data_IF_900503958934
#
_entry.id   IF_900503958934
#
_cell.length_a   1.000
_cell.length_b   1.000
_cell.length_c   1.000
_cell.angle_alpha   90.00
_cell.angle_beta   90.00
_cell.angle_gamma   90.00
#
_symmetry.space_group_name_H-M   'P 1'
#
loop_
_entity.id
_entity.type
_entity.pdbx_description
1 polymer ?
#
# COMPACT_ATOMS: atom_id res chain seq x y z
N UNK A 1 14.56 2.03 21.98
CA UNK A 1 15.48 1.25 20.89
C UNK A 1 16.18 2.56 20.58
N UNK A 2 17.36 2.30 19.81
CA UNK A 2 18.12 3.41 19.31
C UNK A 2 17.46 4.23 18.33
N UNK A 3 17.78 5.47 17.61
CA UNK A 3 16.97 5.89 16.74
C UNK A 3 18.19 5.04 15.31
N UNK A 4 17.15 5.30 14.43
CA UNK A 4 17.34 4.38 13.29
C UNK A 4 17.96 5.30 12.08
N UNK A 5 18.56 4.75 11.61
CA UNK A 5 19.17 6.06 10.15
C UNK A 5 18.47 5.85 9.06
N UNK A 6 17.75 6.86 8.59
CA UNK A 6 17.56 7.59 7.05
C UNK A 6 17.96 8.31 6.81
N UNK A 7 18.11 7.59 5.07
CA UNK A 7 19.12 8.70 4.60
C UNK A 7 17.89 8.93 3.27
N UNK A 8 17.71 10.67 3.21
CA UNK A 8 17.35 11.39 2.20
C UNK A 8 17.99 12.28 1.17
N UNK A 9 17.56 12.21 0.09
CA UNK A 9 17.79 13.12 -0.79
C UNK A 9 15.89 14.42 -1.18
N UNK A 10 17.00 15.52 -1.80
CA UNK A 10 15.66 16.51 -2.40
C UNK A 10 15.64 15.92 -4.07
N UNK A 11 14.60 16.74 -4.55
CA UNK A 11 14.11 16.42 -6.20
C UNK A 11 15.08 17.20 -6.89
N UNK A 12 15.45 18.24 -6.04
CA UNK A 12 16.66 18.95 -7.00
C UNK A 12 17.86 18.30 -7.91
N UNK A 13 17.91 18.23 -9.16
CA UNK A 13 18.82 18.30 -10.19
C UNK A 13 19.94 18.76 -10.52
N UNK A 14 21.07 19.35 -10.04
CA UNK A 14 21.87 20.12 -11.13
C UNK A 14 22.23 19.42 -11.95
N UNK A 15 22.81 20.45 -13.48
CA UNK A 15 23.05 19.70 -14.70
C UNK A 15 24.26 18.54 -14.52
N UNK A 16 23.64 17.62 -15.34
CA UNK A 16 24.40 16.34 -15.21
C UNK A 16 24.19 15.18 -14.77
N UNK A 17 23.18 15.44 -13.74
CA UNK A 17 22.09 14.73 -12.85
C UNK A 17 20.86 13.97 -12.80
N UNK A 18 20.42 13.08 -12.92
CA UNK A 18 19.31 12.83 -12.94
C UNK A 18 18.39 12.49 -11.56
N UNK A 19 17.18 12.25 -11.93
CA UNK A 19 16.34 12.05 -10.37
C UNK A 19 16.58 10.26 -10.37
N UNK A 20 17.07 9.44 -11.14
CA UNK A 20 17.26 7.97 -11.31
C UNK A 20 18.53 7.86 -10.96
N UNK A 21 19.45 8.80 -11.13
CA UNK A 21 20.84 8.74 -10.64
C UNK A 21 20.87 9.15 -9.04
N UNK A 22 19.87 9.91 -8.48
CA UNK A 22 19.43 10.54 -7.31
C UNK A 22 19.15 9.15 -6.29
N UNK A 23 18.23 8.91 -6.90
CA UNK A 23 17.75 7.48 -6.41
C UNK A 23 18.81 6.38 -6.10
N UNK A 24 19.47 6.09 -7.23
CA UNK A 24 20.65 4.99 -6.86
C UNK A 24 21.76 5.40 -6.12
N UNK A 25 21.81 6.50 -5.94
CA UNK A 25 23.00 7.12 -4.73
C UNK A 25 21.94 6.62 -3.83
N UNK A 26 21.13 6.89 -3.34
CA UNK A 26 20.31 7.28 -2.10
C UNK A 26 20.58 5.83 -2.04
N UNK A 27 20.13 4.75 -2.40
CA UNK A 27 19.94 3.29 -2.24
C UNK A 27 21.41 2.55 -1.51
N UNK A 28 22.23 2.85 -2.11
CA UNK A 28 23.73 2.75 -2.43
C UNK A 28 23.97 3.38 -1.10
N UNK A 29 23.78 4.68 -0.63
CA UNK A 29 24.35 4.96 0.72
C UNK A 29 23.65 4.37 1.93
N UNK A 30 22.10 4.34 1.73
CA UNK A 30 21.15 3.59 2.56
C UNK A 30 21.99 2.16 2.81
N UNK A 31 22.29 1.38 2.01
CA UNK A 31 23.04 0.34 2.64
C UNK A 31 22.58 -1.44 1.62
N UNK A 32 21.64 -0.95 0.62
CA UNK A 32 21.12 -1.96 0.01
C UNK A 32 22.26 -2.84 -0.50
N UNK A 33 23.50 -2.64 -0.80
CA UNK A 33 24.76 -3.65 -1.12
C UNK A 33 24.84 -4.24 -0.41
N UNK A 34 24.50 -3.77 0.62
CA UNK A 34 25.11 -4.74 2.28
C UNK A 34 23.73 -6.46 2.07
N UNK A 35 22.96 -6.32 1.30
CA UNK A 35 21.88 -7.44 1.33
C UNK A 35 22.53 -8.44 0.48
N UNK A 36 22.79 -9.29 0.52
CA UNK A 36 23.04 -10.65 -0.15
C UNK A 36 22.00 -10.98 -0.95
N UNK A 37 22.04 -10.79 -1.94
CA UNK A 37 21.26 -11.33 -3.38
C UNK A 37 21.38 -12.05 -4.11
N UNK A 38 22.81 -12.77 -4.13
CA UNK A 38 23.37 -13.80 -5.39
C UNK A 38 22.15 -14.62 -5.17
N UNK A 39 21.72 -15.03 -6.50
CA UNK A 39 20.53 -16.19 -6.77
C UNK A 39 18.96 -16.48 -6.03
N UNK A 40 18.89 -15.28 -5.25
CA UNK A 40 17.48 -14.80 -4.75
C UNK A 40 16.66 -14.13 -4.97
N UNK A 41 15.31 -14.76 -4.86
CA UNK A 41 14.11 -14.23 -5.53
C UNK A 41 14.08 -12.94 -4.55
N UNK A 42 13.87 -11.74 -5.27
CA UNK A 42 13.66 -10.44 -4.83
C UNK A 42 11.90 -9.68 -5.00
N UNK A 43 11.18 -9.80 -4.05
CA UNK A 43 9.99 -8.77 -4.36
C UNK A 43 10.11 -7.67 -3.86
N UNK A 44 9.73 -7.09 -5.37
CA UNK A 44 10.18 -5.62 -5.40
C UNK A 44 8.30 -5.40 -4.95
N UNK A 45 8.06 -4.75 -4.05
CA UNK A 45 6.29 -3.87 -3.36
C UNK A 45 6.06 -2.59 -4.03
N UNK A 46 5.07 -2.61 -4.88
CA UNK A 46 4.73 -1.17 -4.93
C UNK A 46 3.14 -1.19 -5.55
N UNK A 47 2.44 0.02 -5.28
CA UNK A 47 1.22 0.28 -6.38
C UNK A 47 1.66 0.72 -7.47
N UNK A 48 0.75 -0.22 -8.84
CA UNK A 48 0.78 0.11 -9.80
C UNK A 48 -0.07 1.14 -10.63
N UNK A 49 -1.01 1.96 -9.57
CA UNK A 49 -1.93 3.25 -9.57
C UNK A 49 -2.73 2.65 -9.98
N UNK A 50 -4.37 2.66 -10.03
CA UNK A 50 -5.49 2.57 -10.42
C UNK A 50 -5.84 3.67 -11.69
N UNK A 51 -6.47 2.77 -12.94
CA UNK A 51 -6.43 3.55 -14.22
C UNK A 51 -7.08 5.15 -14.12
N UNK A 52 -6.64 6.13 -14.61
CA UNK A 52 -7.27 7.25 -14.55
C UNK A 52 -6.02 8.58 -13.96
N UNK A 53 -5.60 7.23 -12.72
CA UNK A 53 -4.36 8.16 -11.73
C UNK A 53 -3.19 8.48 -12.15
N UNK A 54 -2.96 9.41 -11.85
CA UNK A 54 -1.50 10.23 -12.62
C UNK A 54 -0.18 10.09 -11.68
N UNK A 55 -0.73 10.30 -10.78
CA UNK A 55 -0.28 10.43 -9.28
C UNK A 55 1.08 9.42 -8.48
N UNK A 56 0.27 7.92 -9.18
CA UNK A 56 1.31 6.78 -8.95
C UNK A 56 2.98 7.05 -9.51
N UNK A 57 4.13 6.22 -9.22
CA UNK A 57 5.36 6.27 -8.35
C UNK A 57 5.81 5.90 -10.94
N UNK A 58 6.30 6.86 -11.29
CA UNK A 58 6.44 6.04 -12.54
C UNK A 58 7.57 4.85 -12.21
N UNK A 59 7.38 4.28 -13.48
CA UNK A 59 8.57 2.96 -13.71
C UNK A 59 9.03 3.29 -14.03
N UNK A 60 10.51 3.67 -14.14
CA UNK A 60 11.85 4.60 -13.70
C UNK A 60 12.18 4.51 -12.69
N UNK A 61 11.50 4.66 -11.60
CA UNK A 61 12.16 4.24 -10.49
C UNK A 61 11.97 3.07 -9.78
N UNK A 62 10.85 1.93 -10.23
CA UNK A 62 10.88 0.86 -10.28
C UNK A 62 12.09 -0.04 -10.77
N UNK A 63 12.49 0.48 -11.76
CA UNK A 63 13.69 -0.21 -12.40
C UNK A 63 15.00 0.24 -12.35
N UNK A 64 15.35 1.07 -11.55
CA UNK A 64 16.41 1.64 -10.80
C UNK A 64 16.97 1.05 -9.74
N UNK A 65 15.71 0.12 -8.89
CA UNK A 65 15.97 -0.89 -7.72
C UNK A 65 15.49 -1.92 -8.19
N UNK A 66 15.37 -2.60 -9.41
CA UNK A 66 15.20 -3.86 -10.41
C UNK A 66 17.16 -3.68 -11.07
N UNK A 67 17.39 -2.43 -10.94
CA UNK A 67 19.03 -2.81 -11.49
C UNK A 67 19.82 -3.15 -10.88
N UNK A 68 19.56 -2.54 -9.75
CA UNK A 68 20.51 -2.63 -8.35
C UNK A 68 20.11 -3.86 -7.78
N UNK A 69 19.17 -4.39 -7.75
CA UNK A 69 19.00 -6.16 -7.15
C UNK A 69 19.86 -7.28 -8.40
N UNK A 70 19.55 -6.50 -9.72
CA UNK A 70 20.20 -7.49 -10.16
C UNK A 70 21.70 -7.66 -10.63
N UNK A 71 22.24 -6.43 -10.09
CA UNK A 71 23.74 -5.94 -10.31
C UNK A 71 24.47 -6.45 -9.41
N UNK A 72 23.49 -7.44 -8.02
CA UNK A 72 23.74 -8.24 -6.85
C UNK A 72 23.58 -9.39 -7.18
N UNK A 73 23.31 -10.21 -8.79
CA UNK A 73 22.78 -11.18 -9.24
C UNK A 73 21.31 -11.68 -8.34
N UNK A 74 20.60 -10.65 -7.98
CA UNK A 74 19.32 -10.82 -7.67
C UNK A 74 18.36 -11.22 -8.71
N UNK A 75 17.27 -11.79 -8.55
CA UNK A 75 16.33 -12.08 -8.82
C UNK A 75 14.82 -11.35 -9.19
N UNK A 76 14.65 -10.44 -9.31
CA UNK A 76 13.62 -9.04 -9.24
C UNK A 76 12.59 -9.46 -9.91
N UNK A 77 11.47 -9.26 -9.13
CA UNK A 77 9.86 -8.89 -9.97
C UNK A 77 9.11 -8.13 -9.19
N UNK A 78 8.28 -6.84 -9.79
CA UNK A 78 7.41 -6.01 -9.60
C UNK A 78 6.16 -6.93 -8.39
N UNK A 79 5.64 -6.68 -7.42
CA UNK A 79 4.23 -7.18 -7.01
C UNK A 79 3.43 -6.33 -6.35
N UNK A 80 2.14 -6.73 -6.78
CA UNK A 80 0.98 -5.95 -5.46
C UNK A 80 -0.07 -7.36 -5.31
N UNK A 81 -1.23 -7.12 -4.62
CA UNK A 81 -2.28 -7.98 -4.15
C UNK A 81 -3.20 -7.65 -4.63
N UNK A 82 -4.20 -8.00 -5.22
CA UNK A 82 -5.75 -7.95 -5.81
C UNK A 82 -5.91 -6.36 -4.97
N UNK A 83 -7.22 -5.73 -5.73
CA UNK A 83 -7.95 -5.28 -4.91
C UNK A 83 -9.18 -5.52 -3.97
N UNK A 84 -9.70 -5.23 -2.90
CA UNK A 84 -11.40 -5.13 -2.62
C UNK A 84 -12.87 -4.58 -3.56
N UNK A 85 -11.70 -3.46 -3.72
CA UNK A 85 -12.78 -2.54 -4.70
C UNK A 85 -12.84 -2.26 -6.18
N UNK A 86 -14.18 -1.93 -6.35
CA UNK A 86 -14.41 -2.22 -7.98
C UNK A 86 -13.37 -1.11 -8.44
N UNK A 87 -12.85 -1.36 -9.87
CA UNK A 87 -12.01 -0.79 -10.21
C UNK A 87 -10.85 -2.09 -11.38
N UNK A 88 -9.78 -1.54 -11.74
CA UNK A 88 -9.07 -2.54 -12.95
C UNK A 88 -7.95 -3.18 -12.24
N UNK A 89 -8.11 -3.67 -10.66
CA UNK A 89 -7.22 -4.51 -10.09
C UNK A 89 -7.62 -5.71 -9.11
N UNK A 90 -9.07 -5.94 -9.80
CA UNK A 90 -9.66 -6.82 -9.18
C UNK A 90 -9.31 -7.97 -8.91
N UNK A 91 -8.62 -8.82 -10.04
CA UNK A 91 -8.16 -9.78 -10.19
C UNK A 91 -6.90 -9.91 -11.41
N UNK A 92 -6.06 -10.97 -11.32
CA UNK A 92 -4.39 -10.41 -12.12
C UNK A 92 -4.63 -10.34 -13.15
N UNK A 93 -5.32 -10.78 -14.24
CA UNK A 93 -5.55 -10.38 -16.06
C UNK A 93 -5.81 -9.12 -15.18
N UNK A 94 -6.83 -8.51 -14.93
CA UNK A 94 -7.30 -7.01 -15.34
C UNK A 94 -6.16 -6.26 -14.26
N UNK A 95 -5.63 -6.29 -13.03
CA UNK A 95 -4.48 -5.71 -12.42
C UNK A 95 -3.09 -5.83 -13.36
N UNK A 96 -2.69 -6.70 -14.05
CA UNK A 96 -1.30 -6.98 -15.01
C UNK A 96 -1.99 -5.91 -15.99
N UNK A 97 -3.00 -5.96 -16.96
CA UNK A 97 -3.53 -4.58 -17.72
C UNK A 97 -2.88 -3.76 -17.40
N UNK A 98 -4.02 -3.65 -16.26
CA UNK A 98 -3.64 -1.99 -15.32
C UNK A 98 -2.56 -1.70 -15.56
N UNK A 99 -1.68 -2.46 -14.55
CA UNK A 99 -0.18 -2.17 -14.18
C UNK A 99 0.74 -1.82 -15.42
N UNK A 100 0.46 -2.71 -16.82
CA UNK A 100 0.84 -2.56 -18.14
C UNK A 100 0.47 -1.11 -18.82
N UNK A 101 -0.65 -0.61 -18.81
CA UNK A 101 -1.40 0.57 -19.22
C UNK A 101 -0.51 1.70 -18.38
N UNK A 102 -0.20 1.91 -17.14
CA UNK A 102 0.45 2.78 -16.15
C UNK A 102 1.97 2.38 -16.57
N UNK A 103 2.37 2.24 -17.51
CA UNK A 103 3.84 1.52 -18.03
C UNK A 103 5.03 0.46 -16.86
N UNK A 104 4.03 -0.41 -16.45
CA UNK A 104 4.81 -1.29 -15.43
C UNK A 104 4.94 -2.45 -16.20
N UNK A 105 5.45 -2.35 -17.26
CA UNK A 105 6.23 -3.74 -17.89
C UNK A 105 7.63 -4.04 -18.23
N UNK A 106 7.75 -5.50 -18.47
CA UNK A 106 9.47 -6.03 -18.29
C UNK A 106 10.26 -5.17 -19.36
N UNK A 107 9.72 -4.34 -20.43
CA UNK A 107 10.60 -3.66 -21.17
C UNK A 107 10.93 -2.20 -20.41
N UNK A 108 9.93 -2.11 -19.70
CA UNK A 108 10.21 -0.55 -19.10
C UNK A 108 10.84 -0.25 -17.66
N UNK A 109 10.30 -2.03 -17.23
CA UNK A 109 11.01 -2.02 -15.57
C UNK A 109 12.32 -2.56 -15.49
N UNK A 110 12.85 -3.77 -16.80
CA UNK A 110 13.74 -4.35 -16.66
C UNK A 110 13.48 -5.53 -15.83
N UNK A 111 12.15 -6.37 -15.22
CA UNK A 111 11.55 -7.41 -14.62
C UNK A 111 10.63 -7.91 -14.62
N UNK A 112 9.88 -9.05 -14.52
CA UNK A 112 8.27 -9.04 -14.42
C UNK A 112 7.85 -8.55 -13.38
N UNK A 113 6.08 -8.80 -13.90
CA UNK A 113 5.54 -8.13 -12.91
C UNK A 113 4.63 -9.59 -12.54
N UNK A 114 4.12 -10.06 -10.49
CA UNK A 114 3.30 -10.85 -10.30
C UNK A 114 2.54 -10.46 -9.69
N UNK A 115 1.16 -10.71 -9.67
CA UNK A 115 0.67 -10.56 -8.52
C UNK A 115 0.34 -11.85 -7.87
N UNK A 116 0.75 -11.03 -6.37
CA UNK A 116 1.08 -11.62 -5.68
C UNK A 116 -0.06 -13.17 -4.80
N UNK A 117 -1.03 -12.65 -4.78
CA UNK A 117 -2.33 -13.35 -4.37
C UNK A 117 -3.22 -14.45 -5.20
N UNK A 118 -2.55 -14.62 -6.28
CA UNK A 118 -2.76 -15.56 -7.79
C UNK A 118 -4.22 -14.66 -8.44
N UNK A 119 -5.02 -15.58 -9.50
CA UNK A 119 -6.09 -14.97 -10.05
C UNK A 119 -7.24 -14.32 -9.77
N UNK A 120 -7.44 -14.91 -8.21
CA UNK A 120 -8.66 -14.51 -7.48
C UNK A 120 -8.52 -13.41 -6.61
N UNK A 121 -7.10 -13.46 -6.12
CA UNK A 121 -7.05 -12.98 -4.65
C UNK A 121 -6.75 -14.02 -3.80
N UNK A 122 -6.52 -15.06 -4.26
CA UNK A 122 -6.63 -16.11 -3.04
C UNK A 122 -5.90 -17.27 -2.47
N UNK A 123 -4.52 -16.85 -3.59
CA UNK A 123 -3.14 -17.70 -3.64
C UNK A 123 -2.60 -17.01 -2.30
N UNK A 124 -3.07 -17.44 -0.76
CA UNK A 124 -2.04 -17.02 -0.01
C UNK A 124 -1.58 -17.60 1.23
N UNK A 125 -0.94 -17.42 1.80
CA UNK A 125 -0.10 -17.66 3.33
C UNK A 125 -0.69 -17.41 4.54
N UNK A 126 -0.82 -17.93 5.86
CA UNK A 126 -0.95 -17.47 6.53
C UNK A 126 0.34 -17.83 7.49
N UNK A 127 0.42 -16.28 7.69
CA UNK A 127 1.88 -15.53 8.39
C UNK A 127 1.63 -15.22 10.13
N UNK A 128 2.42 -16.02 10.76
CA UNK A 128 2.16 -15.41 12.22
C UNK A 128 2.39 -13.87 12.60
N UNK A 129 1.73 -12.87 13.15
CA UNK A 129 2.20 -11.94 13.61
C UNK A 129 2.88 -11.48 15.08
N UNK A 130 4.35 -10.79 14.87
CA UNK A 130 4.98 -10.95 15.94
C UNK A 130 4.02 -9.92 16.69
N UNK A 131 3.85 -10.45 18.13
CA UNK A 131 3.24 -9.76 18.82
C UNK A 131 2.06 -9.09 18.93
N UNK A 132 1.27 -9.92 17.62
CA UNK A 132 0.06 -9.43 17.11
C UNK A 132 -0.95 -9.28 18.41
N UNK A 133 -1.52 -7.98 18.51
CA UNK A 133 -2.40 -7.94 19.28
C UNK A 133 -3.83 -7.85 18.84
N UNK A 134 -4.58 -7.28 17.55
CA UNK A 134 -5.34 -7.42 17.19
C UNK A 134 -5.13 -8.54 15.58
N UNK A 135 -3.92 -8.93 15.26
CA UNK A 135 -4.54 -10.23 14.24
C UNK A 135 -3.45 -11.37 14.84
N UNK A 136 -3.64 -12.35 14.78
CA UNK A 136 -2.83 -13.70 15.32
C UNK A 136 -1.76 -14.19 14.26
N UNK A 137 -2.73 -14.01 13.29
CA UNK A 137 -1.82 -14.48 11.35
C UNK A 137 -2.12 -13.37 10.49
N UNK A 138 -1.62 -13.16 10.02
CA UNK A 138 -1.84 -12.32 8.73
C UNK A 138 -1.84 -13.18 7.22
N UNK A 139 -3.18 -12.98 6.35
CA UNK A 139 -2.48 -13.41 5.15
C UNK A 139 -2.13 -12.57 4.54
N UNK A 140 -1.25 -13.62 3.43
CA UNK A 140 -0.11 -12.80 2.76
C UNK A 140 -0.25 -12.89 1.27
N UNK A 141 -0.04 -12.34 0.16
CA UNK A 141 -0.12 -13.07 -1.01
C UNK A 141 1.33 -14.23 -1.09
N UNK A 142 1.07 -15.10 -1.49
CA UNK A 142 1.92 -16.29 -1.82
C UNK A 142 3.23 -15.85 -2.16
N UNK A 143 3.18 -15.30 -3.62
CA UNK A 143 4.22 -15.28 -4.22
C UNK A 143 5.47 -14.13 -3.28
N UNK A 144 4.96 -13.17 -2.56
CA UNK A 144 5.75 -12.17 -1.60
C UNK A 144 6.29 -12.65 -0.58
N UNK A 145 5.55 -13.99 -0.38
CA UNK A 145 6.57 -14.66 1.39
C UNK A 145 7.22 -16.15 0.76
N UNK A 146 7.50 -16.04 -1.10
CA UNK A 146 8.00 -17.13 -1.26
C UNK A 146 9.22 -16.32 -1.32
N UNK A 147 9.15 -15.41 -1.57
CA UNK A 147 10.48 -14.18 -2.34
C UNK A 147 11.58 -14.57 -1.27
N UNK A 148 13.04 -14.86 -0.96
CA UNK A 148 13.89 -14.68 0.37
C UNK A 148 14.69 -13.13 0.55
N UNK A 149 13.69 -12.08 -0.47
CA UNK A 149 13.96 -10.94 -0.44
C UNK A 149 13.12 -9.98 -0.67
N UNK A 150 12.67 -8.83 0.84
CA UNK A 150 11.06 -7.89 0.57
C UNK A 150 11.82 -6.71 0.08
N UNK A 151 11.86 -5.69 -0.91
CA UNK A 151 11.96 -3.97 -0.62
C UNK A 151 10.54 -3.41 -1.10
N UNK A 152 10.36 -2.76 -0.34
CA UNK A 152 8.87 -1.86 -0.36
C UNK A 152 9.38 -0.98 -1.44
N UNK A 153 8.98 -0.16 -1.97
CA UNK A 153 9.15 0.94 -3.32
C UNK A 153 7.40 1.71 -3.18
N UNK A 154 7.45 2.73 -1.94
CA UNK A 154 6.35 3.37 -1.58
C UNK A 154 6.26 4.72 -2.29
N UNK A 155 5.04 4.95 -2.87
CA UNK A 155 4.35 6.91 -3.32
C UNK A 155 3.76 7.09 -1.48
N UNK A 156 4.83 7.95 -1.05
CA UNK A 156 4.51 8.92 -0.01
C UNK A 156 3.49 9.97 -0.04
N UNK A 157 2.15 9.82 0.08
CA UNK A 157 1.11 10.80 0.05
C UNK A 157 -0.42 10.78 1.00
N UNK A 158 -1.33 11.24 0.64
CA UNK A 158 -2.23 11.67 1.69
C UNK A 158 -2.67 10.81 1.50
N UNK A 159 -3.70 10.00 1.92
CA UNK A 159 -4.89 9.10 2.44
C UNK A 159 -6.26 9.41 3.09
N UNK A 160 -7.16 9.20 2.98
CA UNK A 160 -8.97 9.66 3.43
C UNK A 160 -9.13 8.80 4.66
N UNK A 161 -8.64 7.68 4.82
CA UNK A 161 -9.00 6.90 6.02
C UNK A 161 -7.74 6.86 7.01
N UNK A 162 -6.91 6.55 6.58
CA UNK A 162 -5.21 6.57 7.30
C UNK A 162 -4.39 7.74 7.45
N UNK A 163 -4.42 8.54 6.90
CA UNK A 163 -4.18 10.15 6.88
C UNK A 163 -3.13 10.29 5.79
N UNK A 164 -1.95 9.16 5.95
CA UNK A 164 -1.16 9.30 4.87
C UNK A 164 -1.15 7.51 4.43
N UNK A 165 -0.17 7.13 3.08
CA UNK A 165 0.26 5.57 2.60
C UNK A 165 1.72 5.77 2.83
N UNK A 166 2.31 5.11 3.05
CA UNK A 166 3.82 5.25 3.44
C UNK A 166 4.04 3.50 2.83
N UNK A 167 5.57 3.38 3.30
CA UNK A 167 5.78 2.33 3.74
C UNK A 167 5.08 0.67 4.42
N UNK A 168 4.48 1.18 5.51
CA UNK A 168 3.95 0.80 5.85
C UNK A 168 2.34 0.00 5.62
N UNK A 169 1.52 1.19 5.43
CA UNK A 169 0.18 0.96 4.44
C UNK A 169 0.98 -0.21 2.83
N UNK A 170 1.85 0.48 2.36
CA UNK A 170 2.28 -0.28 0.65
C UNK A 170 2.33 -1.76 1.38
N UNK A 171 3.07 -2.17 2.38
CA UNK A 171 3.11 -3.40 3.28
C UNK A 171 2.13 -3.79 3.47
N UNK A 172 1.41 -3.58 4.69
CA UNK A 172 0.53 -3.70 5.11
C UNK A 172 -0.72 -4.44 4.49
N UNK A 173 -1.10 -3.39 3.96
CA UNK A 173 -2.24 -3.49 3.07
C UNK A 173 -1.88 -4.17 1.68
N UNK A 174 -1.15 -3.78 1.27
CA UNK A 174 -1.07 -3.91 -0.40
C UNK A 174 -0.24 -5.42 -0.25
N UNK A 175 0.34 -6.05 1.00
CA UNK A 175 0.78 -7.37 0.69
C UNK A 175 -0.51 -8.52 0.77
N UNK A 176 -1.66 -8.12 2.37
CA UNK A 176 -2.37 -8.93 2.41
C UNK A 176 -3.00 -9.40 1.13
N UNK A 177 -3.81 -10.58 1.63
CA UNK A 177 -4.87 -11.23 -0.06
C UNK A 177 -5.69 -10.68 0.14
N UNK A 178 -6.70 -10.85 -0.38
CA UNK A 178 -8.29 -10.45 -0.80
C UNK A 178 -9.16 -10.58 0.96
N UNK A 179 -8.88 -12.08 1.60
CA UNK A 179 -8.92 -12.52 2.77
C UNK A 179 -8.46 -11.31 3.95
N UNK A 180 -6.95 -11.15 3.55
CA UNK A 180 -6.46 -10.42 4.54
C UNK A 180 -6.72 -9.04 4.43
N UNK A 181 -7.31 -8.56 2.85
CA UNK A 181 -7.77 -6.84 3.10
C UNK A 181 -9.19 -6.92 3.81
N UNK A 182 -9.89 -7.57 3.88
CA UNK A 182 -11.12 -7.99 4.29
C UNK A 182 -11.02 -8.39 6.16
N UNK A 183 -9.67 -8.73 6.78
CA UNK A 183 -9.72 -8.92 8.19
C UNK A 183 -9.47 -6.97 8.28
N UNK A 184 -8.64 -6.58 7.76
CA UNK A 184 -7.91 -5.21 8.02
C UNK A 184 -9.17 -4.53 7.69
N UNK A 185 -9.92 -4.12 6.82
CA UNK A 185 -11.00 -3.27 6.86
C UNK A 185 -12.40 -2.94 7.07
N UNK A 186 -12.99 -4.39 7.82
CA UNK A 186 -14.17 -4.99 8.17
C UNK A 186 -14.29 -6.05 8.97
N UNK A 187 -13.30 -6.49 9.49
CA UNK A 187 -13.87 -7.32 10.43
C UNK A 187 -14.05 -8.68 9.64
N UNK A 188 -13.78 -8.52 8.94
CA UNK A 188 -14.43 -10.06 7.59
C UNK A 188 -15.81 -9.87 7.04
N UNK A 189 -16.53 -8.86 6.72
CA UNK A 189 -17.95 -8.98 6.29
C UNK A 189 -17.93 -7.79 4.89
N UNK A 190 -18.44 -8.91 4.25
CA UNK A 190 -18.92 -8.10 2.86
C UNK A 190 -20.53 -7.68 2.65
N UNK A 191 -21.07 -7.05 1.87
CA UNK A 191 -22.14 -6.29 2.02
C UNK A 191 -22.86 -6.14 0.52
N UNK A 192 -23.72 -6.42 0.14
CA UNK A 192 -24.69 -6.45 -0.89
C UNK A 192 -25.25 -4.98 -1.47
N UNK A 193 -24.78 -4.36 -2.51
CA UNK A 193 -25.63 -2.94 -2.80
C UNK A 193 -26.87 -3.55 -3.94
N UNK A 194 -28.05 -3.24 -3.78
CA UNK A 194 -28.99 -4.34 -4.25
C UNK A 194 -29.81 -3.49 -5.77
N UNK A 195 -29.45 -2.23 -5.67
CA UNK A 195 -29.45 -1.70 -6.95
C UNK A 195 -28.76 -2.05 -8.11
N UNK A 196 -27.13 -2.34 -7.57
CA UNK A 196 -26.15 -2.97 -8.64
C UNK A 196 -26.06 -4.33 -9.13
N UNK A 197 -27.11 -5.31 -7.91
CA UNK A 197 -27.16 -6.74 -8.47
C UNK A 197 -27.73 -7.10 -9.41
N UNK A 198 -27.06 -7.85 -10.12
CA UNK A 198 -28.22 -8.51 -11.47
C UNK A 198 -28.51 -9.99 -11.33
N UNK A 199 -28.68 -10.34 -10.29
CA UNK A 199 -29.13 -11.73 -9.96
C UNK A 199 -28.33 -12.80 -11.10
N UNK A 200 -26.85 -12.97 -11.04
CA UNK A 200 -26.27 -13.57 -12.18
C UNK A 200 -25.71 -14.83 -11.49
N UNK A 201 -26.14 -15.24 -9.69
CA UNK A 201 -25.85 -16.35 -9.28
C UNK A 201 -24.17 -16.56 -8.78
N UNK A 202 -23.36 -15.50 -9.71
CA UNK A 202 -21.67 -16.00 -9.60
C UNK A 202 -20.97 -15.89 -8.52
N UNK A 203 -21.56 -14.79 -7.51
CA UNK A 203 -21.00 -14.42 -6.04
C UNK A 203 -21.24 -16.16 -5.05
N UNK A 204 -22.53 -16.74 -5.41
CA UNK A 204 -22.55 -18.10 -4.61
C UNK A 204 -22.44 -19.05 -5.06
N UNK A 205 -22.09 -19.55 -6.33
CA UNK A 205 -20.50 -20.43 -6.79
C UNK A 205 -19.33 -20.62 -6.18
N UNK A 206 -19.06 -19.31 -5.97
CA UNK A 206 -17.82 -18.80 -5.63
C UNK A 206 -17.60 -19.21 -3.94
N UNK A 207 -19.12 -19.01 -3.08
CA UNK A 207 -19.19 -19.05 -1.23
C UNK A 207 -18.99 -20.78 -1.40
N UNK A 208 -17.25 -20.93 -0.73
CA UNK A 208 -17.70 -21.96 0.03
C UNK A 208 -18.26 -22.22 1.29
N UNK A 209 -18.81 -21.65 1.59
CA UNK A 209 -19.73 -21.53 3.51
C UNK A 209 -21.10 -21.38 3.00
N UNK A 210 -21.31 -21.42 1.71
CA UNK A 210 -22.95 -21.62 1.65
C UNK A 210 -23.55 -20.17 1.87
N UNK A 211 -23.00 -18.83 2.16
CA UNK A 211 -23.34 -17.76 3.28
C UNK A 211 -24.24 -16.77 2.41
N UNK A 212 -24.77 -17.28 0.61
CA UNK A 212 -24.83 -16.51 -0.28
C UNK A 212 -26.75 -16.93 -0.89
N UNK A 213 -27.40 -16.53 -0.36
CA UNK A 213 -29.16 -16.60 -1.19
C UNK A 213 -29.36 -15.61 -2.31
N UNK A 214 -30.71 -15.64 -2.33
CA UNK A 214 -31.16 -14.69 -3.30
C UNK A 214 -32.87 -14.06 -2.59
N UNK A 215 -32.80 -13.18 -2.32
CA UNK A 215 -34.51 -12.34 -2.14
C UNK A 215 -35.61 -12.85 -3.14
N UNK A 216 -37.14 -12.18 -2.80
CA UNK A 216 -37.68 -12.53 -3.95
C UNK A 216 -37.58 -11.50 -5.27
N UNK A 217 -36.49 -10.43 -5.14
CA UNK A 217 -36.45 -9.68 -6.23
C UNK A 217 -35.27 -10.50 -7.20
N UNK A 218 -34.55 -11.66 -6.99
CA UNK A 218 -33.46 -12.30 -6.92
C UNK A 218 -32.29 -11.25 -6.94
N UNK A 219 -31.95 -10.68 -6.10
CA UNK A 219 -31.18 -10.14 -5.21
C UNK A 219 -30.15 -10.66 -4.61
N UNK A 220 -28.58 -10.88 -4.27
CA UNK A 220 -28.28 -11.38 -3.52
C UNK A 220 -28.31 -10.95 -2.02
N UNK A 221 -28.41 -11.96 -0.88
CA UNK A 221 -28.13 -11.69 0.06
C UNK A 221 -27.07 -12.36 0.84
N UNK A 222 -26.30 -12.07 1.88
CA UNK A 222 -25.44 -12.64 2.70
C UNK A 222 -25.51 -12.52 3.66
N UNK A 223 -25.43 -14.18 4.47
CA UNK A 223 -25.87 -14.45 5.78
C UNK A 223 -24.96 -14.35 6.44
N UNK A 224 -24.85 -13.69 7.47
CA UNK A 224 -23.62 -13.05 7.89
C UNK A 224 -22.96 -14.03 9.44
N UNK A 225 -23.86 -14.57 9.34
CA UNK A 225 -23.02 -15.66 10.47
C UNK A 225 -22.49 -16.92 9.72
N UNK A 226 -22.80 -17.16 8.30
CA UNK A 226 -22.21 -18.13 7.71
C UNK A 226 -20.93 -17.69 7.23
N UNK A 227 -20.80 -16.56 6.96
CA UNK A 227 -19.78 -16.20 6.22
C UNK A 227 -18.29 -15.99 6.68
N UNK A 228 -17.62 -16.59 5.83
CA UNK A 228 -16.04 -16.43 6.61
C UNK A 228 -15.29 -15.39 6.35
N UNK A 229 -15.45 -14.19 5.53
CA UNK A 229 -15.02 -13.17 5.07
C UNK A 229 -13.71 -12.98 4.00
N UNK A 230 -13.99 -14.16 3.01
CA UNK A 230 -12.60 -14.60 2.45
C UNK A 230 -12.61 -13.86 0.91
N UNK A 231 -13.84 -12.63 0.91
CA UNK A 231 -14.02 -11.70 -0.29
C UNK A 231 -14.26 -12.26 -2.04
N UNK A 232 -14.23 -13.95 -1.66
CA UNK A 232 -14.14 -14.33 -2.80
C UNK A 232 -15.47 -13.73 -3.87
N UNK A 233 -16.85 -13.66 -3.25
CA UNK A 233 -17.95 -12.88 -3.66
C UNK A 233 -17.70 -11.76 -4.42
N UNK A 234 -16.94 -10.95 -3.73
CA UNK A 234 -16.10 -9.45 -4.27
C UNK A 234 -15.61 -9.70 -5.56
N UNK A 235 -14.76 -9.95 -5.66
CA UNK A 235 -13.82 -10.69 -7.33
C UNK A 235 -14.70 -11.75 -7.99
N UNK A 236 -15.87 -12.39 -7.42
CA UNK A 236 -16.94 -12.96 -8.21
C UNK A 236 -17.49 -11.96 -9.14
N UNK A 237 -18.03 -10.74 -8.67
CA UNK A 237 -18.94 -9.90 -8.75
C UNK A 237 -18.37 -9.05 -9.88
N UNK A 238 -19.28 -9.03 -10.98
CA UNK A 238 -19.04 -8.36 -12.48
C UNK A 238 -20.00 -7.11 -12.53
N UNK A 239 -20.45 -6.96 -11.48
CA UNK A 239 -21.19 -5.63 -11.67
C UNK A 239 -20.82 -5.00 -10.56
N UNK A 240 -19.85 -4.69 -9.73
CA UNK A 240 -19.17 -4.20 -8.92
C UNK A 240 -20.83 -4.04 -7.50
N UNK A 241 -21.34 -4.99 -7.42
CA UNK A 241 -22.40 -4.99 -6.02
C UNK A 241 -22.20 -5.83 -4.97
N UNK A 242 -20.92 -6.15 -4.90
CA UNK A 242 -20.61 -6.82 -3.78
C UNK A 242 -19.22 -5.70 -3.09
N UNK A 243 -19.07 -5.49 -2.10
CA UNK A 243 -18.38 -4.60 -1.38
C UNK A 243 -17.90 -4.93 0.25
N UNK A 244 -16.70 -4.31 0.11
CA UNK A 244 -16.27 -4.64 1.97
C UNK A 244 -17.07 -3.45 2.84
N UNK A 245 -17.54 -3.79 3.54
CA UNK A 245 -18.01 -3.22 4.43
C UNK A 245 -16.77 -2.74 5.27
N UNK A 246 -17.06 -1.37 5.52
CA UNK A 246 -15.57 -0.23 6.04
C UNK A 246 -16.22 0.02 7.37
N UNK A 247 -16.39 -0.88 8.21
CA UNK A 247 -16.59 -0.95 9.55
C UNK A 247 -15.99 -0.94 10.80
N UNK A 248 -14.75 -1.02 10.41
CA UNK A 248 -13.66 -0.53 11.19
C UNK A 248 -13.45 1.06 11.27
N UNK A 249 -13.50 1.27 12.54
CA UNK A 249 -12.94 2.71 12.74
C UNK A 249 -11.34 3.07 11.76
N UNK A 250 -11.15 4.06 11.68
CA UNK A 250 -10.00 4.08 10.83
C UNK A 250 -8.33 3.67 11.44
N UNK A 251 -8.55 4.16 13.18
CA UNK A 251 -7.67 3.56 14.19
C UNK A 251 -7.43 1.92 13.83
N UNK A 252 -8.50 1.13 13.91
CA UNK A 252 -8.53 -0.02 14.08
C UNK A 252 -7.61 -0.48 12.97
N UNK A 253 -8.47 0.00 12.01
CA UNK A 253 -7.78 -0.48 10.37
C UNK A 253 -5.93 0.02 10.56
N UNK A 254 -5.44 1.00 10.88
CA UNK A 254 -4.39 1.61 11.01
C UNK A 254 -3.56 0.49 11.49
N UNK A 255 -3.88 0.20 13.06
CA UNK A 255 -3.42 -0.93 14.38
C UNK A 255 -2.92 -2.12 13.15
N UNK A 256 -3.92 -2.66 12.84
CA UNK A 256 -3.94 -4.20 12.11
C UNK A 256 -3.39 -4.46 10.62
N UNK A 257 -3.41 -2.96 9.85
CA UNK A 257 -2.45 -2.63 8.65
C UNK A 257 -0.63 -2.92 9.35
N UNK A 258 -0.51 -1.96 10.80
CA UNK A 258 0.48 -2.05 11.21
C UNK A 258 1.27 -3.63 11.59
N UNK A 259 0.44 -4.15 11.73
CA UNK A 259 0.64 -6.05 12.12
C UNK A 259 0.79 -6.94 10.97
N UNK A 260 -0.32 -6.45 10.05
CA UNK A 260 0.26 -6.97 8.58
C UNK A 260 1.52 -6.83 8.07
N UNK A 261 1.87 -5.49 8.09
CA UNK A 261 3.19 -5.20 7.84
C UNK A 261 4.80 -5.78 8.65
N UNK A 262 4.07 -6.05 9.73
CA UNK A 262 5.36 -6.45 10.62
C UNK A 262 5.46 -7.91 10.02
N UNK A 263 4.64 -9.14 10.30
CA UNK A 263 4.49 -9.84 9.29
C UNK A 263 5.18 -10.40 8.14
N UNK A 264 4.67 -9.44 7.23
CA UNK A 264 5.62 -9.38 5.65
C UNK A 264 7.12 -9.27 6.29
N UNK A 265 7.48 -8.03 7.34
CA UNK A 265 8.88 -7.90 7.01
C UNK A 265 9.51 -8.89 8.34
N UNK A 266 8.76 -10.02 9.06
CA UNK A 266 10.21 -10.40 9.81
C UNK A 266 10.44 -11.82 9.66
N UNK A 267 11.99 -11.72 10.17
CA UNK A 267 12.51 -12.83 10.02
C UNK A 267 13.04 -13.19 8.20
N UNK A 268 13.43 -11.69 7.87
CA UNK A 268 13.80 -11.92 5.99
C UNK A 268 14.41 -10.37 5.61
N UNK A 269 15.66 -10.71 5.19
CA UNK A 269 15.62 -8.93 4.65
C UNK A 269 15.24 -8.07 4.10
N UNK A 270 15.12 -7.02 4.33
CA UNK A 270 13.79 -5.59 3.55
C UNK A 270 15.05 -4.76 3.46
N UNK A 271 14.36 -4.01 2.75
CA UNK A 271 14.42 -2.88 2.32
C UNK A 271 13.88 -1.79 2.44
N UNK A 272 13.55 -0.36 2.69
CA UNK A 272 12.48 0.64 2.47
C UNK A 272 12.96 1.59 1.68
N UNK A 273 11.89 1.94 0.95
CA UNK A 273 12.25 3.07 0.02
C UNK A 273 10.92 3.78 0.01
N UNK A 274 11.05 5.38 0.32
CA UNK A 274 9.21 6.49 0.15
C UNK A 274 9.79 7.44 -0.94
N UNK A 275 8.92 7.65 -2.03
CA UNK A 275 9.61 8.76 -2.69
C UNK A 275 8.18 9.54 -2.03
N UNK A 276 8.29 10.87 -1.57
CA UNK A 276 7.81 11.80 -1.46
C UNK A 276 7.25 12.98 -2.30
N UNK A 277 6.57 12.56 -3.24
CA UNK A 277 6.11 13.79 -4.39
C UNK A 277 4.73 13.30 -5.02
N UNK A 278 4.10 14.51 -5.61
CA UNK A 278 2.91 14.08 -6.29
C UNK A 278 1.89 13.56 -4.97
N UNK A 279 2.00 14.34 -3.77
CA UNK A 279 1.58 14.38 -2.50
C UNK A 279 -0.06 15.03 -2.49
N UNK A 280 -1.00 13.45 -3.25
CA UNK A 280 -2.29 13.71 -3.56
C UNK A 280 -3.02 13.55 -1.94
N UNK A 281 -4.53 14.27 -1.87
CA UNK A 281 -4.67 14.40 -0.47
C UNK A 281 -5.86 12.54 0.08
N UNK A 282 -5.88 11.47 -1.59
CA UNK A 282 -6.12 10.25 -1.94
C UNK A 282 -5.59 9.61 -2.05
N UNK A 283 -5.77 7.92 -1.88
CA UNK A 283 -5.09 6.91 -2.29
C UNK A 283 -4.90 6.65 -3.84
N UNK A 284 -3.43 6.39 -4.55
CA UNK A 284 -3.65 5.71 -5.49
C UNK A 284 -4.43 4.53 -6.56
N UNK A 285 -5.34 4.37 -4.98
CA UNK A 285 -6.45 2.82 -5.53
C UNK A 285 -7.65 3.36 -6.01
N UNK A 286 -7.79 4.57 -6.14
CA UNK A 286 -8.87 5.52 -6.75
C UNK A 286 -8.41 6.20 -8.17
N UNK A 287 -9.50 6.22 -9.20
CA UNK A 287 -8.77 6.72 -10.58
C UNK A 287 -8.35 8.16 -10.69
N UNK A 288 -9.88 9.18 -9.71
CA UNK A 288 -9.12 10.12 -9.78
C UNK A 288 -7.73 10.73 -8.31
N UNK A 289 -7.38 11.13 -8.67
CA UNK A 289 -6.07 11.44 -7.89
C UNK A 289 -5.84 13.28 -7.37
N UNK A 290 -6.84 13.95 -7.79
CA UNK A 290 -6.56 15.26 -7.19
C UNK A 290 -5.30 16.34 -7.68
N UNK A 291 -5.32 17.54 -7.10
CA UNK A 291 -4.00 18.26 -7.08
C UNK A 291 -3.34 18.10 -5.69
N UNK A 292 -1.80 18.06 -5.70
CA UNK A 292 -1.24 18.01 -4.48
C UNK A 292 -1.43 18.94 -3.31
N UNK A 293 -1.30 18.23 -2.37
CA UNK A 293 -1.39 19.12 -0.92
C UNK A 293 -0.17 20.19 -0.71
N UNK A 294 0.95 19.09 -0.79
CA UNK A 294 1.67 19.81 -0.15
C UNK A 294 3.34 19.28 -2.16
N UNK A 295 4.29 19.82 -1.79
CA UNK A 295 4.84 20.52 -2.49
C UNK A 295 5.75 19.09 -2.80
N UNK A 296 6.32 18.57 -3.81
CA UNK A 296 7.11 17.54 -3.86
C UNK A 296 8.30 17.53 -2.64
N UNK A 297 8.38 17.02 -2.47
CA UNK A 297 9.40 16.73 -0.80
C UNK A 297 10.98 16.43 -1.11
N UNK A 298 11.31 14.79 -1.87
CA UNK A 298 12.12 13.62 -1.75
C UNK A 298 11.96 12.91 -1.35
N UNK A 299 13.12 11.96 -1.51
CA UNK A 299 13.29 10.28 -1.56
C UNK A 299 14.33 10.23 -0.53
N UNK A 300 13.77 9.13 0.55
CA UNK A 300 14.19 8.41 1.42
C UNK A 300 14.27 7.31 1.42
N UNK A 301 15.14 6.29 2.13
CA UNK A 301 15.32 5.00 2.34
C UNK A 301 16.04 4.76 3.60
N UNK A 302 15.48 3.62 3.94
CA UNK A 302 15.76 3.20 5.20
C UNK A 302 15.98 1.38 5.51
N UNK A 303 16.42 0.87 6.35
CA UNK A 303 16.15 -0.74 6.39
C UNK A 303 15.22 -0.86 7.34
N UNK A 304 14.57 0.44 8.13
CA UNK A 304 13.13 0.45 8.95
C UNK A 304 12.43 1.42 8.40
N UNK A 305 11.25 0.63 8.55
CA UNK A 305 10.05 0.73 8.01
C UNK A 305 9.30 2.43 8.79
N UNK A 306 9.40 1.87 9.69
CA UNK A 306 8.59 2.96 10.66
C UNK A 306 9.10 4.19 10.87
N UNK A 307 10.85 4.00 11.22
CA UNK A 307 11.72 5.32 11.08
C UNK A 307 11.31 5.90 9.47
N UNK A 308 11.20 5.26 9.02
CA UNK A 308 11.58 5.82 7.30
C UNK A 308 9.98 6.87 7.58
N UNK A 309 8.40 6.06 7.43
CA UNK A 309 7.67 6.56 7.73
C UNK A 309 7.18 7.63 8.69
N UNK A 310 7.96 8.41 9.36
CA UNK A 310 8.13 8.96 10.83
C UNK A 310 8.90 10.37 9.76
N UNK A 311 9.87 9.72 9.25
CA UNK A 311 10.71 10.94 8.66
C UNK A 311 9.95 11.74 7.63
N UNK A 312 9.07 10.69 6.87
CA UNK A 312 8.38 11.12 5.41
C UNK A 312 7.34 12.45 6.26
N UNK A 313 6.89 11.25 7.20
CA UNK A 313 5.12 12.53 7.84
C UNK A 313 5.80 13.69 8.58
N UNK A 314 6.96 13.83 9.45
CA UNK A 314 7.68 15.04 9.60
C UNK A 314 7.92 15.72 8.61
N UNK A 315 8.31 15.33 7.48
CA UNK A 315 8.87 16.31 6.39
C UNK A 315 7.70 16.91 5.72
N UNK A 316 6.51 15.89 5.62
CA UNK A 316 5.05 16.63 5.04
C UNK A 316 4.48 17.36 6.05
N UNK A 317 4.79 17.20 7.24
CA UNK A 317 4.15 18.51 8.57
C UNK A 317 4.80 19.64 8.30
N UNK A 318 6.24 19.59 7.67
CA UNK A 318 6.74 20.84 7.94
C UNK A 318 7.04 21.55 6.58
N UNK A 319 6.21 21.10 5.63
CA UNK A 319 5.75 21.58 4.94
C UNK A 319 4.86 22.74 4.17
N UNK A 320 5.02 23.94 3.13
CA UNK A 320 4.06 24.63 2.93
C UNK A 320 2.93 24.20 2.35
N UNK A 321 1.47 24.24 3.07
CA UNK A 321 -0.05 23.54 2.55
C UNK A 321 0.15 24.15 1.23
N UNK A 322 -0.20 23.74 -0.15
CA UNK A 322 -0.75 24.21 -1.89
C UNK A 322 -2.10 25.10 -1.42
N UNK A 323 -1.99 26.19 -2.33
CA UNK A 323 -3.19 26.76 -1.99
C UNK A 323 -4.62 26.12 -2.49
N UNK A 324 -4.26 25.82 -3.52
CA UNK A 324 -5.07 25.57 -4.58
C UNK A 324 -5.50 24.17 -4.63
N UNK A 325 -5.67 23.50 -3.62
CA UNK A 325 -5.60 21.83 -2.98
C UNK A 325 -6.61 21.93 -2.30
N UNK A 326 -7.11 20.56 -2.01
CA UNK A 326 -8.12 20.39 -0.73
C UNK A 326 -7.50 20.81 0.94
N UNK A 327 -6.29 20.63 0.94
CA UNK A 327 -5.76 21.09 2.31
C UNK A 327 -6.00 22.81 2.10
N UNK A 328 -5.47 23.27 1.07
CA UNK A 328 -5.37 25.05 1.22
C UNK A 328 -7.09 25.34 0.93
N UNK A 329 -7.52 25.12 0.45
CA UNK A 329 -8.94 25.28 0.94
C UNK A 329 -9.61 25.19 1.75
N UNK A 330 -9.36 24.02 2.60
CA UNK A 330 -10.00 23.70 3.86
C UNK A 330 -9.41 25.04 4.90
N UNK A 331 -8.14 24.90 4.37
CA UNK A 331 -7.33 25.96 5.42
C UNK A 331 -8.22 27.44 5.55
N UNK A 332 -8.19 27.81 3.89
CA UNK A 332 -9.24 29.20 3.86
C UNK A 332 -10.53 29.20 4.03
N UNK A 333 -10.95 28.23 4.50
CA UNK A 333 -12.53 28.04 4.80
C UNK A 333 -12.75 28.80 6.10
N UNK A 334 -13.56 29.70 6.27
CA UNK A 334 -14.20 30.29 7.58
C UNK A 334 -14.53 29.59 8.43
N UNK A 335 -14.11 29.47 9.74
CA UNK A 335 -14.26 28.61 10.96
C UNK A 335 -13.67 27.09 10.74
N UNK A 336 -12.65 27.51 9.99
CA UNK A 336 -12.55 25.84 9.73
C UNK A 336 -11.20 25.36 11.19
N UNK A 337 -11.67 24.37 11.68
CA UNK A 337 -11.07 23.76 12.82
C UNK A 337 -9.81 22.87 12.70
N UNK A 338 -8.59 24.55 12.11
CA UNK A 338 -7.43 24.02 12.02
C UNK A 338 -6.60 23.09 13.16
N UNK A 339 -5.93 22.14 12.36
CA UNK A 339 -5.81 21.32 13.40
C UNK A 339 -3.88 21.06 13.93
N UNK A 340 -3.20 21.97 12.95
CA UNK A 340 -2.06 22.34 12.59
C UNK A 340 -1.36 21.11 12.15
N UNK A 341 -1.74 20.41 11.58
CA UNK A 341 -1.37 19.00 10.75
C UNK A 341 -1.97 18.57 9.40
N UNK A 342 -1.16 18.48 8.46
CA UNK A 342 -1.46 18.80 7.14
C UNK A 342 -2.38 17.78 6.79
N UNK A 343 -2.45 16.11 7.21
CA UNK A 343 -3.49 15.03 7.10
C UNK A 343 -3.89 15.49 7.31
N UNK A 344 -4.95 15.86 8.94
CA UNK A 344 -5.75 15.82 9.44
C UNK A 344 -6.69 17.37 9.09
N UNK A 345 -5.77 18.22 8.46
CA UNK A 345 -6.20 19.49 7.87
C UNK A 345 -6.91 19.43 6.57
N UNK A 346 -6.44 18.43 5.91
CA UNK A 346 -6.60 17.87 4.23
C UNK A 346 -8.08 16.38 4.95
N UNK A 347 -7.88 15.68 5.80
CA UNK A 347 -9.15 14.57 5.68
C UNK A 347 -8.86 14.63 7.85
N UNK A 348 -10.14 15.32 8.39
CA UNK A 348 -10.51 15.83 9.89
C UNK A 348 -10.38 13.92 10.40
N UNK A 349 -11.20 13.22 9.88
CA UNK A 349 -11.42 11.99 10.43
C UNK A 349 -10.16 10.92 10.53
N UNK A 350 -9.41 10.83 10.37
CA UNK A 350 -8.09 10.36 10.71
C UNK A 350 -7.28 10.04 12.10
N UNK A 351 -6.79 8.75 12.06
CA UNK A 351 -5.83 9.01 13.16
C UNK A 351 -4.37 8.00 12.97
N UNK A 352 -3.78 8.58 11.91
CA UNK A 352 -2.44 8.18 10.96
C UNK A 352 -1.32 8.03 12.13
N UNK A 353 -0.97 8.35 13.45
CA UNK A 353 0.11 8.36 14.20
C UNK A 353 -0.63 6.71 14.91
N UNK A 354 -1.65 6.45 14.83
CA UNK A 354 -1.72 4.64 15.32
C UNK A 354 -1.22 3.99 14.61
N UNK A 355 -0.64 3.72 13.41
CA UNK A 355 0.01 2.99 12.45
C UNK A 355 1.92 3.22 12.98
N UNK A 356 2.11 4.23 12.88
CA UNK A 356 3.54 4.07 13.71
C UNK A 356 3.23 4.04 15.05
N UNK A 357 2.74 4.30 15.76
CA UNK A 357 2.78 3.60 17.29
C UNK A 357 2.49 1.84 17.40
N UNK A 358 1.34 1.28 16.90
CA UNK A 358 1.33 -0.31 16.59
C UNK A 358 2.56 -0.90 16.06
N UNK A 359 3.26 -0.36 14.92
CA UNK A 359 4.31 -1.35 14.18
C UNK A 359 5.95 -1.09 15.46
N UNK A 360 5.71 0.41 16.18
CA UNK A 360 7.17 0.34 17.33
C UNK A 360 6.33 -0.68 18.12
N UNK A 361 5.41 -0.73 18.64
CA UNK A 361 4.88 -1.99 19.39
C UNK A 361 4.82 -3.09 19.09
N UNK A 362 4.95 -3.48 17.80
CA UNK A 362 4.79 -5.41 17.78
C UNK A 362 6.40 -5.43 17.40
N UNK A 363 7.04 -4.55 17.32
CA UNK A 363 8.63 -4.69 17.01
C UNK A 363 9.48 -4.38 15.32
N UNK A 364 8.40 -3.80 14.93
CA UNK A 364 8.62 -4.25 13.42
C UNK A 364 10.06 -2.74 13.26
N UNK A 365 9.84 -1.66 14.13
CA UNK A 365 10.94 -0.43 13.92
C UNK A 365 10.75 0.51 15.00
N UNK A 366 11.59 1.56 15.28
CA UNK A 366 12.06 2.55 16.18
C UNK A 366 11.07 4.18 15.42
N UNK A 367 9.99 4.85 16.09
CA UNK A 367 9.82 6.20 15.57
C UNK A 367 10.97 7.32 15.34
N UNK A 368 11.65 6.99 16.62
CA UNK A 368 13.02 7.35 16.31
C UNK A 368 14.15 7.52 15.23
N UNK A 369 14.15 8.36 15.08
CA UNK A 369 15.37 8.54 13.54
C UNK A 369 16.38 9.53 13.71
N UNK A 370 17.69 9.30 12.61
CA UNK A 370 18.45 9.94 12.49
C UNK A 370 18.25 10.47 11.03
N UNK A 371 18.47 11.55 10.56
CA UNK A 371 18.28 11.91 9.30
C UNK A 371 19.58 11.81 8.58
N UNK A 372 20.28 11.34 7.45
CA UNK A 372 21.45 11.46 6.70
C UNK A 372 20.84 12.36 5.78
N UNK A 373 21.76 13.61 4.92
CA UNK A 373 21.25 13.66 3.70
C UNK A 373 22.54 13.48 2.61
N UNK A 374 22.00 12.83 1.50
CA UNK A 374 23.43 12.23 0.64
C UNK A 374 23.21 13.45 -0.69
#
# INVERSE_FOLDING_TARGET
>A
MEASTVYYTDFRCPVGTSLTDKLRRLCIAAGIKNIDMEGKFVAIKMHFGELGNLAYLRPNYAKVVADLCKEQGGMPFLTDCNTLYPGSRKNALEHLTCAQLNGFWPMTTGCQVIIADGLRGTDEVEVPVPNGEYCKTAKIGRAIMDADIFISLSHFKGHESTGFGGAIKNIGMGCGSRAGKMEQHASGHPAVQEDLCRGCHRCAKECGSDAISYNEKNKAVIDQDKCKGCGRCIGACNFDAIYALCDSANEMLDRKMAEYAAAVCHDRPTFHISLVQDISPNCDCHGENDAPILPDIGMFASFDPVALDQACADACLNAAPLPNSQLGQNLATPGWNCHHDNFKDSNPNIEWKATLEQAEKVGMGTRAYTLKKD
#
